data_IF_632127936149
#
_entry.id   IF_632127936149
#
_cell.length_a   1.000
_cell.length_b   1.000
_cell.length_c   1.000
_cell.angle_alpha   90.00
_cell.angle_beta   90.00
_cell.angle_gamma   90.00
#
_symmetry.space_group_name_H-M   'P 1'
#
loop_
_entity.id
_entity.type
_entity.pdbx_description
1 polymer ?
#
# COMPACT_ATOMS: atom_id res chain seq x y z
N UNK A 1 13.55 -4.45 -12.86
CA UNK A 1 12.97 -4.17 -11.77
C UNK A 1 12.59 -3.50 -10.66
N UNK A 2 11.70 -2.61 -10.88
CA UNK A 2 11.33 -1.59 -9.93
C UNK A 2 10.89 -1.57 -8.81
N UNK A 3 10.14 -3.00 -8.31
CA UNK A 3 9.50 -3.30 -6.96
C UNK A 3 11.19 -3.19 -5.53
N UNK A 4 10.58 -3.08 -5.17
CA UNK A 4 11.13 -2.86 -3.42
C UNK A 4 10.71 -3.88 -2.68
N UNK A 5 12.11 -4.83 -1.98
CA UNK A 5 11.62 -5.57 -0.86
C UNK A 5 11.73 -4.97 0.33
N UNK A 6 11.12 -4.72 1.43
CA UNK A 6 11.15 -4.39 2.69
C UNK A 6 10.91 -4.87 3.95
N UNK A 7 12.08 -5.06 4.84
CA UNK A 7 11.47 -5.82 6.27
C UNK A 7 10.91 -4.83 6.92
N UNK A 8 10.68 -5.86 7.93
CA UNK A 8 10.25 -4.93 9.21
C UNK A 8 10.55 -3.18 9.93
N UNK A 9 11.48 -3.42 9.81
CA UNK A 9 12.36 -2.37 10.17
C UNK A 9 12.32 -1.08 8.76
N UNK A 10 12.10 -0.89 7.73
CA UNK A 10 12.54 -0.35 6.50
C UNK A 10 10.90 0.48 6.43
N UNK A 11 9.66 -0.16 6.84
CA UNK A 11 8.68 -0.22 6.76
C UNK A 11 8.09 1.22 7.08
N UNK A 12 8.33 1.71 8.36
CA UNK A 12 8.04 2.88 8.59
C UNK A 12 8.19 4.44 7.81
N UNK A 13 9.89 4.57 7.41
CA UNK A 13 10.44 4.83 6.53
C UNK A 13 10.31 5.24 5.26
N UNK A 14 9.54 4.05 4.53
CA UNK A 14 9.37 3.60 3.60
C UNK A 14 7.59 4.49 3.21
N UNK A 15 7.02 4.21 4.25
CA UNK A 15 5.66 4.52 4.18
C UNK A 15 5.78 5.77 4.59
N UNK A 16 6.23 6.72 4.94
CA UNK A 16 6.09 8.03 5.30
C UNK A 16 6.68 9.30 4.15
N UNK A 17 7.48 8.58 3.62
CA UNK A 17 8.38 9.38 2.04
C UNK A 17 6.90 10.15 1.81
N UNK A 18 7.57 11.38 0.72
CA UNK A 18 6.22 12.20 0.47
C UNK A 18 6.23 11.32 -1.10
N UNK A 19 4.89 11.99 -2.07
CA UNK A 19 4.52 11.21 -2.75
C UNK A 19 3.71 10.05 -2.52
N UNK A 20 3.51 8.96 -3.33
CA UNK A 20 2.28 7.98 -3.68
C UNK A 20 3.56 6.18 -3.31
N UNK A 21 3.00 5.11 -2.05
CA UNK A 21 4.06 4.81 -1.79
C UNK A 21 2.95 3.03 -1.84
N UNK A 22 2.64 2.31 -2.94
CA UNK A 22 2.16 0.90 -2.89
C UNK A 22 2.99 -0.26 -1.93
N UNK A 23 1.82 -0.42 -0.92
CA UNK A 23 2.62 -1.65 -0.21
C UNK A 23 2.13 -3.31 -0.62
N UNK A 24 2.65 -4.48 -1.01
CA UNK A 24 1.91 -5.31 -1.03
C UNK A 24 2.45 -6.75 -0.17
N UNK A 25 1.71 -7.23 0.90
CA UNK A 25 2.26 -8.11 1.79
C UNK A 25 1.20 -9.62 0.73
N UNK A 26 2.43 -10.31 0.95
CA UNK A 26 2.74 -11.38 -0.12
C UNK A 26 3.17 -12.55 0.84
N UNK A 27 3.30 -13.97 0.34
CA UNK A 27 3.47 -14.95 0.84
C UNK A 27 3.72 -15.72 -0.41
N UNK A 28 4.72 -16.45 -0.41
CA UNK A 28 5.27 -17.36 -2.00
C UNK A 28 4.40 -18.46 -1.92
N UNK A 29 3.33 -19.06 -1.13
CA UNK A 29 2.49 -20.08 -1.30
C UNK A 29 1.37 -19.61 -1.26
N UNK A 30 0.99 -18.63 -1.47
CA UNK A 30 -0.38 -18.03 -1.73
C UNK A 30 -0.50 -17.55 -3.33
N UNK A 31 -1.46 -18.34 -4.03
CA UNK A 31 -2.13 -18.38 -5.34
C UNK A 31 -2.15 -17.10 -5.63
N UNK A 32 -3.34 -16.64 -4.94
CA UNK A 32 -3.97 -14.89 -5.69
C UNK A 32 -2.44 -14.13 -5.75
N UNK A 33 -1.46 -14.21 -4.81
CA UNK A 33 -0.03 -13.29 -4.38
C UNK A 33 0.86 -13.44 -6.15
N UNK A 34 0.86 -14.55 -6.13
CA UNK A 34 1.40 -15.02 -7.63
C UNK A 34 0.83 -14.28 -8.71
N UNK A 35 -0.30 -14.38 -8.55
CA UNK A 35 -1.24 -13.47 -10.11
C UNK A 35 -0.70 -12.06 -10.02
N UNK A 36 -0.73 -11.43 -8.46
CA UNK A 36 -0.92 -9.99 -8.64
C UNK A 36 1.11 -9.58 -8.98
N UNK A 37 1.47 -10.53 -8.60
CA UNK A 37 2.68 -10.18 -8.73
C UNK A 37 3.51 -9.57 -9.96
N UNK A 38 3.25 -10.10 -11.26
CA UNK A 38 3.64 -9.89 -12.38
C UNK A 38 2.36 -7.78 -12.78
N UNK A 39 1.33 -8.05 -12.36
CA UNK A 39 0.47 -7.02 -12.82
C UNK A 39 1.47 -5.88 -11.71
N UNK A 40 1.68 -6.01 -10.37
CA UNK A 40 2.75 -5.13 -9.71
C UNK A 40 3.74 -4.63 -10.16
N UNK A 41 4.53 -5.48 -10.61
CA UNK A 41 5.59 -5.31 -11.32
C UNK A 41 5.68 -4.54 -12.00
N UNK A 42 4.66 -4.65 -13.35
CA UNK A 42 4.34 -3.92 -14.67
C UNK A 42 4.22 -2.99 -14.33
N UNK A 43 3.13 -2.36 -13.15
CA UNK A 43 3.28 -0.90 -12.83
C UNK A 43 4.11 -0.25 -12.16
N UNK A 44 5.04 -1.21 -11.85
CA UNK A 44 6.55 -0.32 -10.92
C UNK A 44 6.90 -0.19 -12.29
N UNK A 45 7.16 -0.81 -13.25
CA UNK A 45 8.00 -0.38 -14.72
C UNK A 45 7.36 0.99 -14.90
N UNK A 46 5.97 1.14 -15.30
CA UNK A 46 4.97 2.47 -16.07
C UNK A 46 4.98 3.53 -15.11
N UNK A 47 4.76 3.42 -14.12
CA UNK A 47 4.96 4.80 -12.70
C UNK A 47 6.39 4.66 -12.14
N UNK A 48 7.96 5.28 -12.83
CA UNK A 48 8.69 5.20 -12.07
C UNK A 48 8.92 6.27 -10.60
N UNK A 49 7.96 7.60 -10.84
CA UNK A 49 7.82 8.13 -9.82
C UNK A 49 7.00 7.85 -8.35
N UNK A 50 6.30 6.58 -8.53
CA UNK A 50 5.66 6.20 -7.40
C UNK A 50 6.51 5.05 -6.97
N UNK A 51 6.75 4.44 -5.53
CA UNK A 51 7.51 3.69 -4.83
C UNK A 51 6.57 2.20 -4.81
N UNK A 52 7.04 1.15 -5.61
CA UNK A 52 5.67 -0.11 -5.45
C UNK A 52 6.91 -0.90 -4.10
N UNK A 53 6.45 -1.17 -3.05
CA UNK A 53 6.95 -2.55 -2.02
C UNK A 53 6.35 -3.45 -2.05
N UNK A 54 7.35 -4.58 -1.72
CA UNK A 54 6.52 -5.84 -1.22
C UNK A 54 7.28 -6.02 0.39
N UNK A 55 6.46 -7.05 1.33
CA UNK A 55 6.53 -7.39 2.02
C UNK A 55 6.04 -8.64 2.36
N UNK A 56 7.25 -9.93 2.30
CA UNK A 56 6.56 -11.05 2.40
C UNK A 56 6.60 -11.25 4.01
N UNK A 57 4.98 -11.38 4.31
CA UNK A 57 4.60 -11.87 5.71
C UNK A 57 5.24 -13.06 6.36
N UNK A 58 6.07 -14.35 5.79
CA UNK A 58 6.69 -15.32 5.85
C UNK A 58 7.76 -14.64 7.19
N UNK A 59 8.11 -14.10 6.03
CA UNK A 59 9.75 -13.61 6.85
C UNK A 59 9.48 -12.37 7.96
N UNK A 60 8.83 -11.55 7.29
CA UNK A 60 8.46 -10.07 8.16
C UNK A 60 7.54 -10.24 8.64
N UNK A 61 7.27 -10.90 9.74
CA UNK A 61 6.56 -11.44 10.77
C UNK A 61 6.11 -9.91 11.58
N UNK A 62 6.71 -9.18 12.27
CA UNK A 62 6.68 -8.57 13.01
C UNK A 62 5.67 -6.92 12.33
N UNK A 63 5.88 -6.74 11.14
CA UNK A 63 5.42 -5.60 10.39
C UNK A 63 4.01 -6.05 9.98
N UNK A 64 3.54 -7.70 9.52
CA UNK A 64 2.69 -8.09 8.97
C UNK A 64 1.51 -8.44 10.43
N UNK A 65 1.88 -8.97 11.45
CA UNK A 65 1.38 -8.48 13.08
C UNK A 65 0.45 -7.27 13.41
N UNK A 66 1.49 -6.03 13.12
CA UNK A 66 1.21 -4.91 13.61
C UNK A 66 0.56 -4.44 12.71
N UNK A 67 1.12 -4.32 11.28
CA UNK A 67 -0.28 -3.83 10.31
C UNK A 67 -1.82 -4.75 10.56
N UNK A 68 -1.87 -6.02 11.44
CA UNK A 68 -3.02 -6.81 11.21
C UNK A 68 -3.51 -7.32 10.04
N UNK A 69 -2.28 -7.92 9.27
CA UNK A 69 -2.69 -8.65 8.24
C UNK A 69 -3.05 -10.10 8.04
N UNK A 70 -4.58 -10.49 7.80
CA UNK A 70 -5.19 -11.32 8.09
C UNK A 70 -5.31 -12.25 6.92
N UNK A 71 -5.12 -11.46 5.88
CA UNK A 71 -5.61 -12.11 4.87
C UNK A 71 -4.44 -11.23 3.71
N UNK A 72 -4.00 -12.46 2.45
CA UNK A 72 -3.09 -12.06 1.48
C UNK A 72 -3.14 -12.22 -0.09
N UNK A 73 -2.88 -11.89 -0.96
CA UNK A 73 -2.34 -10.26 -0.61
C UNK A 73 -3.32 -9.77 -0.14
N UNK A 74 -2.82 -8.36 0.50
CA UNK A 74 -3.18 -7.49 0.84
C UNK A 74 -2.81 -5.69 0.58
N UNK A 75 -3.07 -5.13 -0.03
CA UNK A 75 -2.31 -3.53 -0.59
C UNK A 75 -3.10 -2.92 0.30
N UNK A 76 -1.56 -1.62 0.51
CA UNK A 76 -2.36 -0.77 0.57
C UNK A 76 -1.39 0.45 0.20
N UNK A 77 -2.17 1.33 -0.11
CA UNK A 77 -1.27 2.59 -0.61
C UNK A 77 -1.58 4.18 0.19
N UNK A 78 -0.18 4.50 0.51
CA UNK A 78 0.21 6.14 1.15
C UNK A 78 0.42 6.53 0.51
N UNK A 79 -0.19 7.81 0.21
CA UNK A 79 -0.12 9.11 0.21
C UNK A 79 0.24 10.51 0.47
N UNK A 80 1.78 10.89 0.54
CA UNK A 80 2.24 11.84 1.86
C UNK A 80 2.33 10.97 2.96
N UNK A 81 2.36 10.15 3.57
CA UNK A 81 2.67 9.45 4.79
C UNK A 81 1.26 9.32 5.40
N UNK A 82 0.56 9.12 4.72
CA UNK A 82 -1.21 9.11 4.97
C UNK A 82 -1.64 7.86 4.73
N UNK A 83 -2.12 7.04 5.28
CA UNK A 83 -3.00 5.94 4.29
C UNK A 83 -4.21 5.72 3.64
N UNK A 84 -3.82 5.84 2.53
CA UNK A 84 -5.15 6.42 1.69
C UNK A 84 -6.27 5.24 0.71
N UNK A 85 -5.39 3.92 1.04
CA UNK A 85 -6.31 2.60 0.55
C UNK A 85 -5.71 1.47 1.25
N UNK A 86 -6.83 0.73 1.63
CA UNK A 86 -6.04 -0.89 2.34
C UNK A 86 -7.13 -1.56 1.75
N UNK A 87 -7.05 -3.37 0.82
CA UNK A 87 -7.97 -3.90 0.48
C UNK A 87 -7.12 -5.33 0.30
N UNK A 88 -7.82 -6.45 0.85
CA UNK A 88 -7.38 -7.74 0.81
C UNK A 88 -7.82 -8.69 -0.42
N UNK A 89 -7.21 -8.97 -1.58
CA UNK A 89 -7.34 -9.63 -2.30
C UNK A 89 -6.89 -9.23 -3.50
N UNK A 90 -6.10 -10.04 -4.46
CA UNK A 90 -5.79 -9.62 -5.80
C UNK A 90 -6.65 -8.98 -6.87
N UNK A 91 -6.26 -7.24 -7.26
CA UNK A 91 -6.57 -6.89 -8.16
C UNK A 91 -6.31 -7.16 -9.72
N UNK A 92 -7.25 -7.08 -10.82
CA UNK A 92 -6.73 -7.21 -12.32
C UNK A 92 -6.30 -6.14 -12.43
N UNK A 93 -5.49 -6.13 -13.40
CA UNK A 93 -4.88 -5.40 -13.86
C UNK A 93 -5.27 -3.75 -14.31
N UNK A 94 -6.43 -4.02 -15.08
CA UNK A 94 -7.41 -2.80 -15.21
C UNK A 94 -8.22 -1.56 -13.93
N UNK A 95 -8.23 -2.73 -12.70
CA UNK A 95 -8.83 -1.90 -11.58
C UNK A 95 -7.56 -1.93 -10.75
N UNK A 96 -6.43 -1.81 -10.96
CA UNK A 96 -5.16 -1.61 -10.24
C UNK A 96 -4.68 -0.73 -10.90
N UNK A 97 -4.65 -0.56 -12.28
CA UNK A 97 -5.04 1.02 -13.25
C UNK A 97 -5.07 2.16 -12.89
N UNK A 98 -6.58 1.56 -12.62
CA UNK A 98 -7.73 2.94 -12.20
C UNK A 98 -7.43 2.94 -10.50
N UNK A 99 -7.09 2.02 -9.53
CA UNK A 99 -6.34 2.47 -7.91
C UNK A 99 -5.13 3.21 -8.23
N UNK A 100 -4.46 3.22 -9.36
CA UNK A 100 -3.45 4.03 -9.15
C UNK A 100 -3.48 5.57 -9.54
N UNK A 101 -4.29 5.66 -10.45
CA UNK A 101 -5.02 6.89 -11.00
C UNK A 101 -5.86 8.16 -9.78
N UNK A 102 -6.41 7.18 -9.47
CA UNK A 102 -7.53 7.40 -8.04
C UNK A 102 -6.35 8.00 -7.23
N UNK A 103 -5.59 7.55 -6.08
CA UNK A 103 -4.73 7.88 -5.84
C UNK A 103 -3.84 8.91 -6.23
N UNK A 104 -3.16 9.11 -7.39
CA UNK A 104 -2.51 10.20 -7.90
C UNK A 104 -3.50 11.52 -7.96
N UNK A 105 -4.92 11.30 -8.47
CA UNK A 105 -6.12 12.22 -8.61
C UNK A 105 -6.69 13.05 -6.72
N UNK A 106 -6.19 12.44 -5.69
CA UNK A 106 -6.47 12.60 -4.86
C UNK A 106 -6.06 14.33 -4.55
N UNK A 107 -7.13 14.53 -3.83
CA UNK A 107 -7.14 16.06 -3.25
C UNK A 107 -6.40 16.00 -1.88
N UNK A 108 -5.38 16.42 -1.49
CA UNK A 108 -4.27 15.89 -0.31
C UNK A 108 -5.19 17.02 0.78
N UNK A 109 -5.45 18.46 0.37
CA UNK A 109 -6.06 19.32 1.28
C UNK A 109 -7.65 18.96 2.04
N UNK A 110 -8.31 18.31 1.35
CA UNK A 110 -9.62 17.82 1.43
C UNK A 110 -9.36 16.36 2.68
N UNK A 111 -8.37 15.69 1.88
CA UNK A 111 -7.73 14.50 2.91
C UNK A 111 -7.27 14.89 4.04
N UNK A 112 -6.45 15.75 4.00
CA UNK A 112 -6.25 16.37 5.89
C UNK A 112 -7.29 16.94 6.49
N UNK A 113 -8.45 17.84 5.99
CA UNK A 113 -9.24 18.06 6.46
C UNK A 113 -9.94 16.93 7.01
N UNK A 114 -10.54 16.06 6.71
CA UNK A 114 -11.35 14.77 7.23
C UNK A 114 -10.64 13.82 8.29
N UNK A 115 -9.08 14.27 8.05
CA UNK A 115 -8.27 13.41 9.02
C UNK A 115 -8.66 14.42 10.34
N UNK A 116 -8.31 15.95 10.59
CA UNK A 116 -8.75 16.55 11.45
C UNK A 116 -9.88 16.78 11.86
N UNK A 117 -10.85 16.39 11.20
CA UNK A 117 -12.64 16.62 11.49
C UNK A 117 -12.49 15.17 12.24
N UNK A 118 -11.87 14.43 11.61
CA UNK A 118 -12.26 12.74 12.51
C UNK A 118 -11.13 13.12 13.67
N UNK A 119 -9.77 13.45 14.06
CA UNK A 119 -9.60 13.58 14.85
C UNK A 119 -10.49 14.50 16.03
N UNK A 120 -11.34 15.63 15.56
CA UNK A 120 -11.82 16.44 16.80
C UNK A 120 -13.25 15.78 16.86
N UNK A 121 -13.29 14.34 16.24
CA UNK A 121 -14.91 13.86 16.57
C UNK A 121 -14.31 12.85 17.89
N UNK A 122 -13.10 12.31 17.57
CA UNK A 122 -13.00 11.25 18.60
C UNK A 122 -12.49 11.84 19.71
N UNK A 123 -11.70 13.11 20.11
CA UNK A 123 -11.07 14.03 21.30
C UNK A 123 -13.09 14.65 21.96
N UNK A 124 -14.13 14.20 21.18
CA UNK A 124 -15.39 14.92 21.99
C UNK A 124 -15.86 13.92 22.60
N UNK A 125 -15.74 12.64 22.22
CA UNK A 125 -15.98 11.42 22.63
C UNK A 125 -15.51 10.84 24.13
#
# INVERSE_FOLDING_TARGET
MATINLTSAEFEAAVTKPGITFVDFWAAWCGPCRMFAPIFEAASEKYPEIQFTKIDTDVEQEIAAAAQISSIPTLMAFRDGILVFREAGALPAPQFEELIKAVQALNMDEVHAEIAKQSNNNEND
#
